data_IF_645917758653
#
_entry.id   IF_645917758653
#
_cell.length_a   1.000
_cell.length_b   1.000
_cell.length_c   1.000
_cell.angle_alpha   90.00
_cell.angle_beta   90.00
_cell.angle_gamma   90.00
#
_symmetry.space_group_name_H-M   'P 1'
#
loop_
_entity.id
_entity.type
_entity.pdbx_description
1 polymer ?
#
# COMPACT_ATOMS: atom_id res chain seq x y z
N UNK A 1 15.98 8.82 0.53
CA UNK A 1 14.59 8.85 0.41
C UNK A 1 13.50 9.34 1.69
N UNK A 2 12.49 9.68 1.55
CA UNK A 2 11.82 10.14 2.00
C UNK A 2 10.72 9.66 2.62
N UNK A 3 10.47 7.70 2.72
CA UNK A 3 9.59 7.73 3.43
C UNK A 3 9.98 6.44 4.67
N UNK A 4 9.32 5.78 5.48
CA UNK A 4 9.32 5.38 6.46
C UNK A 4 9.38 3.84 6.04
N UNK A 5 9.80 2.70 7.14
CA UNK A 5 9.96 1.37 6.72
C UNK A 5 8.67 0.65 6.20
N UNK A 6 7.85 1.52 7.44
CA UNK A 6 6.80 1.05 8.09
C UNK A 6 5.37 1.17 6.39
N UNK A 7 5.76 2.54 6.13
CA UNK A 7 4.81 2.31 4.58
C UNK A 7 5.97 1.31 3.35
N UNK A 8 6.88 1.21 3.51
CA UNK A 8 7.33 0.14 2.13
C UNK A 8 6.99 -1.40 2.58
N UNK A 9 6.66 -1.41 3.79
CA UNK A 9 6.28 -3.17 4.26
C UNK A 9 4.74 -2.94 3.99
N UNK A 10 3.95 -1.85 4.25
CA UNK A 10 2.76 -2.02 3.74
C UNK A 10 2.35 -1.99 2.06
N UNK A 11 3.23 -1.46 1.46
CA UNK A 11 2.77 -1.39 0.31
C UNK A 11 3.39 -2.78 -0.30
N UNK A 12 4.44 -3.45 0.60
CA UNK A 12 4.99 -4.52 0.01
C UNK A 12 3.91 -5.69 0.32
N UNK A 13 3.37 -5.98 1.41
CA UNK A 13 2.13 -6.57 2.09
C UNK A 13 0.42 -6.50 1.02
N UNK A 14 -0.02 -4.91 0.68
CA UNK A 14 -0.93 -5.07 -0.28
C UNK A 14 -0.26 -5.44 -1.99
N UNK A 15 0.88 -5.49 -2.32
CA UNK A 15 1.11 -5.70 -3.48
C UNK A 15 1.20 -7.31 -3.78
N UNK A 16 2.02 -7.86 -2.31
CA UNK A 16 1.62 -9.63 -2.41
C UNK A 16 0.51 -10.17 -2.16
N UNK A 17 -0.30 -9.78 -1.61
CA UNK A 17 -1.63 -10.22 -0.85
C UNK A 17 -2.93 -10.04 -1.79
N UNK A 18 -2.95 -8.06 -2.51
CA UNK A 18 -3.68 -8.16 -3.45
C UNK A 18 -4.47 -7.08 -2.53
N UNK A 19 -4.90 -7.29 -1.56
CA UNK A 19 -5.65 -6.49 -0.42
C UNK A 19 -5.43 -6.32 0.31
N UNK A 20 -6.03 -5.03 0.58
CA UNK A 20 -5.67 -4.11 2.53
C UNK A 20 -6.33 -4.86 3.09
N UNK A 21 -7.03 -5.23 3.54
CA UNK A 21 -7.66 -6.08 4.25
C UNK A 21 -7.17 -7.14 4.91
N UNK A 22 -6.45 -7.83 4.05
CA UNK A 22 -4.66 -9.00 4.13
C UNK A 22 -4.10 -8.42 4.12
N UNK A 23 -3.35 -7.46 3.84
CA UNK A 23 -2.28 -6.46 4.40
C UNK A 23 -2.31 -6.21 6.06
N UNK A 24 -3.54 -5.23 6.00
CA UNK A 24 -3.62 -5.33 7.03
C UNK A 24 -3.56 -6.56 8.30
N UNK A 25 -4.40 -7.52 8.28
CA UNK A 25 -4.20 -8.78 8.69
C UNK A 25 -2.46 -9.39 9.09
N UNK A 26 -1.97 -9.43 7.64
CA UNK A 26 -0.74 -9.68 7.35
C UNK A 26 0.27 -8.85 8.69
N UNK A 27 0.41 -7.46 8.78
CA UNK A 27 0.94 -6.86 9.64
C UNK A 27 0.23 -6.35 10.76
N UNK A 28 -0.73 -6.87 10.72
CA UNK A 28 -0.97 -7.07 12.53
C UNK A 28 -1.54 -5.47 12.66
N UNK A 29 -2.31 -4.78 11.76
CA UNK A 29 -2.66 -3.44 12.20
C UNK A 29 -4.32 -3.05 11.35
N UNK A 30 -4.80 -2.02 11.22
CA UNK A 30 -5.88 -2.05 10.71
C UNK A 30 -5.81 -1.48 9.70
N UNK A 31 -6.86 -1.96 8.85
CA UNK A 31 -7.01 -1.69 6.98
C UNK A 31 -6.76 0.13 7.13
N UNK A 32 -7.51 1.25 7.95
CA UNK A 32 -7.07 2.33 7.74
C UNK A 32 -5.95 2.79 8.01
N UNK A 33 -5.85 2.25 8.95
CA UNK A 33 -3.55 2.40 9.22
C UNK A 33 -2.92 1.81 7.60
N UNK A 34 -3.49 1.07 7.16
CA UNK A 34 -2.57 0.31 5.68
C UNK A 34 -2.66 1.43 4.77
N UNK A 35 -4.15 1.94 4.48
CA UNK A 35 -4.35 2.86 3.84
C UNK A 35 -4.08 4.16 4.62
N UNK A 36 -3.86 4.77 5.16
CA UNK A 36 -3.06 5.83 5.20
C UNK A 36 -1.34 6.20 5.41
N UNK A 37 -0.53 4.65 5.49
CA UNK A 37 0.94 4.28 5.48
C UNK A 37 1.10 4.29 3.78
N UNK A 38 0.19 3.58 2.85
CA UNK A 38 0.00 3.50 1.47
C UNK A 38 0.08 4.88 0.51
N UNK A 39 -0.85 5.49 1.41
CA UNK A 39 -1.32 7.56 1.25
C UNK A 39 0.32 8.09 1.62
N UNK A 40 0.63 8.20 2.54
CA UNK A 40 2.02 8.68 2.55
C UNK A 40 3.34 8.53 2.26
N UNK A 41 3.01 7.15 1.48
CA UNK A 41 4.25 6.94 0.56
C UNK A 41 4.06 7.11 -0.28
N UNK A 42 2.62 7.15 -1.17
CA UNK A 42 2.50 7.31 -2.55
C UNK A 42 2.73 9.30 -2.47
N UNK A 43 2.42 10.09 -1.47
CA UNK A 43 2.81 11.90 -1.38
C UNK A 43 4.49 11.54 -1.46
N UNK A 44 4.80 10.50 -0.86
CA UNK A 44 6.44 11.04 -0.49
C UNK A 44 7.20 10.14 -2.02
N UNK A 45 6.63 9.88 -2.89
CA UNK A 45 7.39 9.10 -3.82
C UNK A 45 6.53 9.88 -5.03
N UNK A 46 5.56 10.55 -4.96
CA UNK A 46 4.91 11.78 -5.71
C UNK A 46 3.93 10.70 -7.25
N UNK A 47 3.70 9.78 -6.86
CA UNK A 47 2.62 9.09 -7.86
C UNK A 47 1.72 8.26 -6.93
N UNK A 48 0.36 7.95 -8.04
CA UNK A 48 -0.37 6.83 -7.30
C UNK A 48 0.19 5.44 -7.53
N UNK A 49 0.64 4.87 -6.46
CA UNK A 49 1.02 3.49 -6.79
C UNK A 49 0.15 2.22 -7.09
N UNK A 50 -1.04 2.24 -6.51
CA UNK A 50 -2.23 1.58 -6.73
C UNK A 50 -3.37 1.92 -7.95
N UNK A 51 -4.10 1.26 -8.15
CA UNK A 51 -5.73 1.46 -8.39
C UNK A 51 -6.78 0.53 -8.12
N UNK A 52 -7.63 0.98 -7.86
CA UNK A 52 -8.42 0.31 -6.90
C UNK A 52 -9.68 0.01 -7.91
N UNK A 53 -9.47 -1.70 -8.36
CA UNK A 53 -10.81 -1.82 -9.16
C UNK A 53 -11.68 -3.28 -8.61
N UNK A 54 -12.99 -3.21 -8.54
CA UNK A 54 -13.85 -3.75 -8.13
C UNK A 54 -13.28 -4.82 -6.74
N UNK A 55 -12.61 -3.75 -5.70
CA UNK A 55 -12.21 -3.73 -4.48
C UNK A 55 -11.05 -4.36 -4.57
N UNK A 56 -10.34 -4.50 -5.27
CA UNK A 56 -9.08 -5.20 -5.38
C UNK A 56 -8.50 -4.42 -5.87
N UNK A 57 -6.84 -4.37 -4.87
CA UNK A 57 -6.04 -2.98 -5.31
C UNK A 57 -5.25 -3.76 -6.04
N UNK A 58 -4.60 -3.29 -7.59
CA UNK A 58 -3.18 -3.53 -8.52
C UNK A 58 -2.27 -2.85 -8.33
N UNK A 59 -1.24 -3.07 -8.62
CA UNK A 59 0.37 -2.30 -8.21
C UNK A 59 -0.34 -1.86 -10.03
N UNK A 60 0.06 -0.62 -10.34
CA UNK A 60 0.38 0.43 -11.02
C UNK A 60 1.85 0.33 -11.76
N UNK A 61 1.91 0.65 -13.30
CA UNK A 61 3.06 0.04 -14.13
C UNK A 61 4.25 1.21 -13.08
N UNK A 62 3.88 2.15 -12.65
CA UNK A 62 4.99 2.83 -12.32
C UNK A 62 5.68 2.37 -10.99
N UNK A 63 5.03 1.29 -10.31
CA UNK A 63 5.24 0.76 -8.87
C UNK A 63 6.25 -0.42 -8.92
N UNK A 64 5.77 -0.94 -10.37
CA UNK A 64 6.96 -1.81 -10.69
C UNK A 64 8.62 -1.44 -10.26
#
# INVERSE_FOLDING_TARGET
>A
MKFKLRQLEAFRAVAETGSMTRAAQKLEISQPAVSRLLSDFSNSVGFDLFQRRQGILEPTSDSR
#
